data_IF_760394295684
#
_entry.id   IF_760394295684
#
_cell.length_a   1.000
_cell.length_b   1.000
_cell.length_c   1.000
_cell.angle_alpha   90.00
_cell.angle_beta   90.00
_cell.angle_gamma   90.00
#
_symmetry.space_group_name_H-M   'P 1'
#
loop_
_entity.id
_entity.type
_entity.pdbx_description
1 polymer ?
#
# COMPACT_ATOMS: atom_id res chain seq x y z
N UNK A 1 16.46 -10.42 8.58
CA UNK A 1 15.73 -10.52 7.35
C UNK A 1 14.32 -9.20 7.28
N UNK A 2 14.92 -8.14 6.73
CA UNK A 2 13.83 -7.24 6.91
C UNK A 2 13.17 -7.59 6.09
N UNK A 3 11.75 -8.24 5.66
CA UNK A 3 10.28 -8.00 4.59
C UNK A 3 9.69 -7.30 4.32
N UNK A 4 10.36 -5.74 4.17
CA UNK A 4 9.38 -4.73 3.71
C UNK A 4 8.14 -5.11 2.64
N UNK A 5 7.31 -5.36 3.02
CA UNK A 5 6.33 -5.29 2.25
C UNK A 5 5.75 -3.94 1.01
N UNK A 6 5.80 -4.21 -0.41
CA UNK A 6 5.68 -3.04 -0.97
C UNK A 6 3.78 -2.96 -1.22
N UNK A 7 3.58 -1.55 -0.84
CA UNK A 7 2.16 -1.48 -1.75
C UNK A 7 1.84 -0.81 -2.84
N UNK A 8 1.22 -0.92 -3.52
CA UNK A 8 0.88 -0.16 -4.60
C UNK A 8 -0.53 0.83 -5.05
N UNK A 9 -0.54 1.77 -5.17
CA UNK A 9 -1.45 2.15 -5.07
C UNK A 9 -1.87 2.98 -6.88
N UNK A 10 -3.28 2.50 -7.23
CA UNK A 10 -2.75 3.29 -8.68
C UNK A 10 -3.94 4.19 -8.56
N UNK A 11 -3.09 5.05 -8.86
CA UNK A 11 -4.10 6.69 -8.70
C UNK A 11 -5.02 7.16 -10.25
N UNK A 12 -5.10 8.12 -10.56
CA UNK A 12 -6.59 8.44 -11.43
C UNK A 12 -4.73 9.03 -12.14
N UNK A 13 -4.32 9.97 -11.99
CA UNK A 13 -3.20 10.59 -12.74
C UNK A 13 -1.78 9.67 -12.97
N UNK A 14 -1.53 9.84 -11.57
CA UNK A 14 0.12 9.09 -11.09
C UNK A 14 -0.15 7.69 -10.03
N UNK A 15 0.56 6.89 -10.20
CA UNK A 15 0.74 5.82 -9.59
C UNK A 15 1.36 5.98 -7.91
N UNK A 16 1.39 5.46 -6.88
CA UNK A 16 1.59 5.94 -5.37
C UNK A 16 1.87 5.06 -5.02
N UNK A 17 2.63 4.36 -4.21
CA UNK A 17 3.69 3.42 -3.43
C UNK A 17 4.48 3.52 -2.60
N UNK A 18 3.90 2.91 -1.23
CA UNK A 18 4.64 2.79 0.10
C UNK A 18 5.37 1.61 0.54
N UNK A 19 5.91 1.77 1.32
CA UNK A 19 6.85 0.75 2.13
C UNK A 19 6.35 0.12 3.48
N UNK A 20 5.73 -0.54 3.84
CA UNK A 20 5.36 -1.41 5.18
C UNK A 20 6.15 -1.85 5.70
N UNK A 21 6.84 -2.18 7.03
CA UNK A 21 7.52 -2.71 8.00
C UNK A 21 7.19 -4.46 7.07
N UNK A 22 5.96 -4.52 7.51
CA UNK A 22 5.17 -5.89 7.65
C UNK A 22 3.80 -6.00 7.08
N UNK A 23 2.93 -6.87 6.87
CA UNK A 23 1.77 -7.03 6.49
C UNK A 23 0.82 -7.04 8.13
N UNK A 24 1.21 -7.69 9.03
CA UNK A 24 0.64 -7.88 10.17
C UNK A 24 0.94 -6.43 11.18
N UNK A 25 1.72 -5.33 10.70
CA UNK A 25 1.60 -4.26 11.36
C UNK A 25 0.34 -3.39 10.65
N UNK A 26 0.22 -3.69 9.17
CA UNK A 26 -0.48 -3.06 8.45
C UNK A 26 -1.58 -4.02 8.55
N UNK A 27 -2.09 -4.91 9.05
CA UNK A 27 -3.21 -5.70 9.59
C UNK A 27 -3.84 -4.90 10.95
N UNK A 28 -3.01 -4.83 11.84
CA UNK A 28 -2.86 -4.31 13.27
C UNK A 28 -2.85 -2.77 12.80
N UNK A 29 -2.61 -2.04 12.19
CA UNK A 29 -3.05 -0.75 11.45
C UNK A 29 -4.41 -0.67 11.12
N UNK A 30 -4.72 -1.32 9.70
CA UNK A 30 -6.46 -0.94 9.84
C UNK A 30 -7.36 -1.73 10.18
N UNK A 31 -7.28 -2.17 11.66
CA UNK A 31 -8.15 -2.40 12.61
C UNK A 31 -8.43 -1.06 13.58
N UNK A 32 -7.46 -0.16 13.63
CA UNK A 32 -7.16 0.78 14.46
C UNK A 32 -6.43 2.23 13.76
N UNK A 33 -6.52 2.74 12.50
CA UNK A 33 -6.22 3.07 11.73
C UNK A 33 -5.76 4.72 12.33
N UNK A 34 -4.89 5.16 12.74
CA UNK A 34 -3.84 6.49 13.35
C UNK A 34 -2.58 6.62 13.01
N UNK A 35 -2.74 7.90 12.71
CA UNK A 35 -1.61 8.89 12.08
C UNK A 35 -0.41 8.52 12.68
N UNK A 36 -0.45 8.34 13.85
CA UNK A 36 0.92 8.97 14.85
C UNK A 36 1.62 7.54 14.82
N UNK A 37 0.68 6.25 14.49
CA UNK A 37 1.61 4.59 14.59
C UNK A 37 1.78 4.69 12.98
N UNK A 38 1.19 5.18 12.41
CA UNK A 38 2.15 5.39 10.57
C UNK A 38 3.35 5.07 10.35
N UNK A 39 4.64 5.69 11.87
CA UNK A 39 5.73 5.61 11.71
C UNK A 39 6.36 4.60 12.49
N UNK A 40 5.59 3.29 12.91
CA UNK A 40 5.95 2.30 13.03
C UNK A 40 5.56 1.33 12.41
N UNK A 41 4.61 1.34 11.79
CA UNK A 41 3.70 0.19 10.67
C UNK A 41 5.01 1.04 9.01
N UNK A 42 4.87 2.02 8.73
CA UNK A 42 5.68 2.35 7.43
C UNK A 42 7.24 1.61 7.85
N UNK A 43 8.21 1.34 7.07
CA UNK A 43 9.39 1.09 6.41
C UNK A 43 9.91 2.92 6.22
N UNK A 44 9.89 3.42 5.83
CA UNK A 44 9.64 4.81 5.53
C UNK A 44 8.74 5.60 5.64
N UNK A 45 8.77 6.77 6.09
CA UNK A 45 7.74 7.83 6.02
C UNK A 45 7.42 8.53 4.53
N UNK A 46 8.04 8.12 3.84
CA UNK A 46 7.77 8.63 2.20
C UNK A 46 7.26 7.86 1.63
N UNK A 47 6.37 8.85 0.52
CA UNK A 47 5.30 8.22 -0.72
C UNK A 47 5.95 8.54 -1.85
N UNK A 48 6.42 7.27 -2.63
CA UNK A 48 7.06 7.25 -4.07
C UNK A 48 6.51 7.25 -5.25
N UNK A 49 6.58 7.28 -6.13
CA UNK A 49 5.88 7.52 -7.12
C UNK A 49 6.64 6.83 -8.56
N UNK A 50 5.97 6.19 -9.14
CA UNK A 50 6.58 6.01 -10.73
C UNK A 50 7.44 7.34 -11.56
N UNK A 51 8.40 7.54 -11.82
CA UNK A 51 9.25 8.58 -12.63
C UNK A 51 8.58 8.84 -14.01
N UNK A 52 7.96 7.86 -14.89
CA UNK A 52 7.29 7.55 -16.10
C UNK A 52 6.04 7.45 -15.80
N UNK A 53 4.73 8.04 -14.90
CA UNK A 53 3.64 7.39 -14.57
C UNK A 53 3.24 6.20 -15.49
N UNK A 54 3.79 4.91 -15.77
CA UNK A 54 3.83 4.03 -16.42
C UNK A 54 4.41 3.00 -15.89
N UNK A 55 3.83 2.14 -14.80
CA UNK A 55 3.86 1.01 -14.87
C UNK A 55 5.16 0.42 -13.65
N UNK A 56 4.73 -0.51 -13.18
CA UNK A 56 5.62 -0.88 -11.82
C UNK A 56 6.88 -1.51 -11.42
N UNK A 57 7.40 -1.27 -13.15
CA UNK A 57 9.21 -1.83 -13.03
C UNK A 57 9.85 -0.60 -13.50
N UNK A 58 9.28 0.43 -13.62
CA UNK A 58 10.38 1.73 -13.55
C UNK A 58 11.17 2.50 -11.93
N UNK A 59 12.00 3.29 -12.28
CA UNK A 59 13.04 3.64 -10.90
C UNK A 59 11.60 4.29 -10.04
N UNK A 60 12.03 4.03 -8.98
CA UNK A 60 11.24 4.88 -7.88
C UNK A 60 11.74 6.67 -7.54
N UNK A 61 10.52 7.34 -7.69
CA UNK A 61 11.13 8.76 -7.18
C UNK A 61 10.35 9.21 -5.83
N UNK A 62 10.34 9.77 -5.62
CA UNK A 62 10.07 10.59 -4.15
C UNK A 62 8.54 11.41 -5.49
N UNK A 63 7.56 10.84 -4.37
CA UNK A 63 6.15 12.07 -4.73
C UNK A 63 6.29 13.40 -4.21
N UNK A 64 6.16 14.42 -5.43
CA UNK A 64 6.20 15.58 -4.69
C UNK A 64 4.87 16.14 -4.30
N UNK A 65 4.87 17.29 -3.35
CA UNK A 65 3.30 17.86 -2.50
C UNK A 65 2.48 17.79 -3.89
N UNK A 66 3.04 18.67 -5.00
CA UNK A 66 2.55 18.82 -6.02
C UNK A 66 1.35 17.76 -7.02
N UNK A 67 2.07 16.35 -6.89
CA UNK A 67 1.55 15.36 -7.49
C UNK A 67 0.62 14.62 -7.10
N UNK A 68 0.91 14.59 -5.25
CA UNK A 68 -0.07 13.82 -4.53
C UNK A 68 -1.69 15.17 -4.45
N UNK A 69 -1.20 16.00 -3.95
CA UNK A 69 -2.91 16.94 -4.03
C UNK A 69 -3.12 17.31 -5.10
N UNK A 70 -2.54 16.87 -6.83
CA UNK A 70 -3.40 16.56 -7.77
C UNK A 70 -4.42 15.22 -7.78
N UNK A 71 -3.32 14.14 -7.07
CA UNK A 71 -4.02 12.87 -6.94
C UNK A 71 -5.38 12.56 -6.03
N UNK A 72 -5.07 13.44 -5.24
CA UNK A 72 -6.56 13.42 -3.59
C UNK A 72 -6.32 14.59 -3.77
N UNK A 73 -6.31 15.64 -3.61
CA UNK A 73 -6.75 17.03 -3.77
C UNK A 73 -5.89 17.94 -2.46
N UNK A 74 -6.00 19.60 -2.95
CA UNK A 74 -4.89 20.31 -1.74
C UNK A 74 -6.16 20.18 -0.47
N UNK A 75 -5.33 19.17 0.30
CA UNK A 75 -4.87 19.57 1.89
C UNK A 75 -4.47 18.30 2.07
N UNK A 76 -4.12 17.20 1.56
CA UNK A 76 -3.96 15.51 1.72
C UNK A 76 -2.77 16.14 2.55
N UNK A 77 -2.76 15.19 3.85
CA UNK A 77 -1.05 15.08 4.43
C UNK A 77 -0.41 13.99 3.87
N UNK A 78 1.05 13.75 4.15
CA UNK A 78 1.56 12.47 3.55
C UNK A 78 1.32 11.24 4.59
N UNK A 79 0.89 11.67 5.92
CA UNK A 79 -0.02 10.30 6.83
C UNK A 79 -0.95 10.10 6.40
N UNK A 80 -1.97 11.49 5.70
CA UNK A 80 -3.60 10.53 5.04
C UNK A 80 -3.37 10.30 3.55
N UNK A 81 -2.39 10.19 3.10
CA UNK A 81 -1.89 9.57 1.54
C UNK A 81 -1.61 8.05 1.77
N UNK A 82 -0.54 7.86 3.11
CA UNK A 82 -0.25 6.58 3.35
C UNK A 82 -1.31 6.27 3.70
N UNK A 83 -2.39 6.43 4.54
CA UNK A 83 -3.32 5.29 5.32
C UNK A 83 -4.15 4.83 3.98
N UNK A 84 -4.76 5.91 3.05
CA UNK A 84 -5.17 6.01 1.78
C UNK A 84 -5.04 4.46 1.13
N UNK A 85 -3.50 4.20 0.97
CA UNK A 85 -2.70 3.23 0.19
C UNK A 85 -2.44 2.03 0.75
N UNK A 86 -2.13 2.18 2.27
CA UNK A 86 -2.59 1.00 3.00
C UNK A 86 -3.52 0.06 2.72
N UNK A 87 -5.05 1.19 2.71
CA UNK A 87 -6.75 0.76 3.08
C UNK A 87 -6.93 -0.01 1.61
N UNK A 88 -6.87 1.14 0.57
CA UNK A 88 -6.81 1.12 -0.64
C UNK A 88 -5.92 0.31 -2.05
N UNK A 89 -4.68 -0.08 -1.45
CA UNK A 89 -3.51 -0.29 -2.29
C UNK A 89 -3.51 -1.72 -2.44
N UNK A 90 -2.63 -2.12 -3.45
CA UNK A 90 -2.77 -3.51 -3.30
C UNK A 90 -0.88 -3.87 -2.69
N UNK A 91 -0.82 -4.75 -1.70
CA UNK A 91 0.30 -5.39 -1.50
C UNK A 91 0.71 -6.04 -3.01
N UNK A 92 2.17 -5.95 -3.47
CA UNK A 92 2.65 -7.02 -4.02
C UNK A 92 3.57 -7.88 -3.32
N UNK A 93 4.01 -7.68 -2.26
CA UNK A 93 4.52 -8.81 -1.68
C UNK A 93 3.39 -9.97 -1.52
N UNK A 94 3.93 -10.78 -2.03
CA UNK A 94 2.87 -12.32 -2.04
C UNK A 94 1.34 -12.38 -2.75
N UNK A 95 1.68 -12.58 -4.32
CA UNK A 95 0.13 -13.48 -4.29
C UNK A 95 0.27 -14.66 -3.84
N UNK A 96 -0.58 -14.74 -2.80
CA UNK A 96 -1.75 -15.44 -2.71
C UNK A 96 -3.01 -15.00 -1.83
N UNK A 97 -4.01 -14.79 -2.62
CA UNK A 97 -5.25 -15.23 -1.69
C UNK A 97 -5.73 -16.01 -2.82
N UNK A 98 -6.17 -16.91 -3.10
CA UNK A 98 -6.97 -17.43 -3.37
C UNK A 98 -8.00 -18.06 -2.47
N UNK A 99 -9.11 -16.93 -1.67
CA UNK A 99 -9.87 -17.30 -0.60
C UNK A 99 -11.17 -17.95 -1.50
N UNK A 100 -11.37 -19.26 -2.37
CA UNK A 100 -11.72 -20.07 -1.74
C UNK A 100 -11.35 -21.94 -1.97
N UNK A 101 -10.75 -21.99 -1.01
CA UNK A 101 -10.74 -23.56 -0.94
C UNK A 101 -11.68 -24.08 0.47
N UNK A 102 -12.43 -24.47 -0.33
CA UNK A 102 -13.75 -24.88 0.62
C UNK A 102 -13.75 -26.33 -0.42
N UNK A 103 -12.92 -26.83 -0.14
CA UNK A 103 -12.97 -28.38 -0.34
C UNK A 103 -13.24 -29.40 0.51
N UNK A 104 -14.23 -29.35 0.41
CA UNK A 104 -15.34 -30.61 0.88
C UNK A 104 -16.04 -31.06 0.25
N UNK A 105 -14.79 -31.99 0.02
CA UNK A 105 -15.02 -33.56 -0.27
C UNK A 105 -15.97 -34.05 0.74
N UNK A 106 -17.33 -34.49 0.87
CA UNK A 106 -17.99 -35.29 1.30
C UNK A 106 -18.37 -36.20 0.52
N UNK A 107 -17.60 -36.82 0.23
CA UNK A 107 -17.90 -38.59 -0.25
C UNK A 107 -18.05 -39.14 1.20
N UNK A 108 -19.15 -39.83 1.97
CA UNK A 108 -19.01 -41.15 2.68
C UNK A 108 -20.36 -42.15 2.02
N UNK A 109 -19.84 -43.32 1.51
CA UNK A 109 -20.35 -44.74 0.81
C UNK A 109 -21.84 -44.90 0.49
#
# INVERSE_FOLDING_TARGET
>A
MSSAVKYFYKGNDTDLIVFAKSQNEVESYLKEPRPDKLNDVVEVFEVYTTTNGKGAKGELGTASKAQIENEFGKKMRTEDVIDVILKEGQCNGEMNIPRVQRSMQVYPL
#
